data_IF_157104835713
#
_entry.id   IF_157104835713
#
_cell.length_a   1.000
_cell.length_b   1.000
_cell.length_c   1.000
_cell.angle_alpha   90.00
_cell.angle_beta   90.00
_cell.angle_gamma   90.00
#
_symmetry.space_group_name_H-M   'P 1'
#
loop_
_entity.id
_entity.type
_entity.pdbx_description
1 polymer ?
#
# COMPACT_ATOMS: atom_id res chain seq x y z
N UNK A 1 -28.86 34.15 16.13
CA UNK A 1 -27.68 33.23 15.95
C UNK A 1 -28.02 32.04 15.50
N UNK A 2 -27.37 32.06 14.08
CA UNK A 2 -27.58 30.25 13.13
C UNK A 2 -26.70 29.39 13.80
N UNK A 3 -26.81 28.57 14.42
CA UNK A 3 -26.15 27.55 15.05
C UNK A 3 -25.32 26.94 13.56
N UNK A 4 -24.20 27.09 13.26
CA UNK A 4 -23.47 26.26 12.27
C UNK A 4 -23.18 24.86 12.81
N UNK A 5 -24.28 24.31 12.20
CA UNK A 5 -24.24 22.65 12.24
C UNK A 5 -22.74 22.46 12.14
N UNK A 6 -21.88 21.58 13.17
CA UNK A 6 -20.31 21.19 13.48
C UNK A 6 -20.62 20.19 12.31
N UNK A 7 -19.79 20.35 10.94
CA UNK A 7 -19.00 19.52 10.02
C UNK A 7 -17.99 19.28 10.84
N UNK A 8 -18.58 18.15 11.47
CA UNK A 8 -17.53 16.96 11.32
C UNK A 8 -16.72 16.25 10.14
N UNK A 9 -15.57 17.53 9.55
CA UNK A 9 -15.19 16.47 8.82
C UNK A 9 -14.83 14.96 8.87
N UNK A 10 -15.12 14.63 8.05
CA UNK A 10 -14.67 12.66 7.90
C UNK A 10 -13.34 12.59 7.51
N UNK A 11 -12.80 12.61 8.44
CA UNK A 11 -11.13 12.08 8.71
C UNK A 11 -11.87 10.26 8.18
N UNK A 12 -10.75 10.54 7.39
CA UNK A 12 -10.51 9.22 6.65
C UNK A 12 -9.97 7.81 7.52
N UNK A 13 -9.01 8.31 8.08
CA UNK A 13 -7.88 7.60 9.03
C UNK A 13 -7.79 8.67 10.29
N UNK A 14 -6.85 8.24 11.24
CA UNK A 14 -7.08 9.11 13.14
C UNK A 14 -5.32 9.74 12.24
N UNK A 15 -5.48 10.55 12.75
CA UNK A 15 -3.99 11.68 12.66
C UNK A 15 -3.36 10.98 13.35
N UNK A 16 -1.94 11.49 13.17
CA UNK A 16 -0.78 10.82 13.97
C UNK A 16 0.51 11.63 14.26
N UNK A 17 0.09 12.44 16.11
CA UNK A 17 0.39 13.31 16.36
C UNK A 17 2.21 13.05 16.69
N UNK A 18 2.75 11.77 16.60
CA UNK A 18 3.84 11.61 16.52
C UNK A 18 4.58 11.09 15.41
N UNK A 19 3.84 11.49 14.31
CA UNK A 19 4.19 11.61 12.75
C UNK A 19 5.19 12.62 12.72
N UNK A 20 6.20 12.99 11.32
CA UNK A 20 6.86 13.78 10.89
C UNK A 20 6.32 14.35 10.05
N UNK A 21 6.56 15.53 9.76
CA UNK A 21 5.79 16.84 9.26
C UNK A 21 7.50 17.16 8.01
N UNK A 22 6.39 17.38 6.61
CA UNK A 22 7.58 17.92 5.70
C UNK A 22 7.40 19.15 5.60
N UNK A 23 7.58 20.61 6.52
CA UNK A 23 7.15 21.35 7.11
C UNK A 23 7.24 22.74 5.97
N UNK A 24 8.47 22.30 5.04
CA UNK A 24 8.56 23.07 3.59
C UNK A 24 7.75 23.14 3.08
N UNK A 25 7.08 21.67 2.65
CA UNK A 25 5.97 21.51 1.55
C UNK A 25 4.86 21.88 2.16
N UNK A 26 4.66 21.58 3.39
CA UNK A 26 3.34 22.09 4.04
C UNK A 26 2.83 23.67 3.80
N UNK A 27 4.27 24.42 4.11
CA UNK A 27 4.40 25.87 3.84
C UNK A 27 3.40 26.23 2.40
N UNK A 28 4.91 26.02 1.28
CA UNK A 28 4.63 25.78 -0.18
C UNK A 28 3.07 25.37 -0.76
N UNK A 29 2.23 24.50 -0.13
CA UNK A 29 0.99 23.97 -0.45
C UNK A 29 0.11 25.35 -0.10
N UNK A 30 0.27 25.71 1.05
CA UNK A 30 -0.35 26.51 2.26
C UNK A 30 -0.24 27.91 1.22
N UNK A 31 0.64 28.72 0.59
CA UNK A 31 1.48 29.61 -0.45
C UNK A 31 0.00 28.93 -1.80
N UNK A 32 0.29 27.94 -2.26
CA UNK A 32 -0.19 27.50 -3.78
C UNK A 32 -1.96 27.67 -3.55
N UNK A 33 -2.58 27.46 -1.88
CA UNK A 33 -3.83 27.23 -2.10
C UNK A 33 -4.42 29.15 -1.79
N UNK A 34 -3.05 29.88 -1.31
CA UNK A 34 -3.43 31.52 -1.23
C UNK A 34 -3.23 31.87 -2.74
N UNK A 35 -2.38 31.48 -3.79
CA UNK A 35 -1.93 31.76 -5.27
C UNK A 35 -2.99 31.35 -6.25
N UNK A 36 -3.87 30.09 -5.54
CA UNK A 36 -5.20 29.74 -6.78
C UNK A 36 -6.22 30.49 -6.10
N UNK A 37 -6.09 31.24 -4.52
CA UNK A 37 -7.41 32.13 -4.33
C UNK A 37 -6.95 33.23 -5.10
N UNK A 38 -5.69 34.56 -5.26
CA UNK A 38 -5.68 35.16 -5.93
C UNK A 38 -5.33 35.02 -7.40
N UNK A 39 -6.12 34.05 -8.01
CA UNK A 39 -5.97 33.98 -9.81
C UNK A 39 -4.51 33.66 -9.77
N UNK A 40 -3.73 33.71 -8.97
CA UNK A 40 -2.09 33.50 -9.38
C UNK A 40 -1.55 31.86 -9.89
N UNK A 41 -0.19 31.67 -10.36
CA UNK A 41 0.28 30.87 -10.91
C UNK A 41 0.72 29.95 -9.69
N UNK A 42 0.25 28.77 -9.41
CA UNK A 42 0.75 27.97 -8.12
C UNK A 42 1.60 26.58 -8.35
N UNK A 43 2.05 26.81 -10.29
CA UNK A 43 2.79 25.57 -10.58
C UNK A 43 4.06 25.21 -10.00
N UNK A 44 5.60 26.51 -9.50
CA UNK A 44 6.49 26.20 -9.11
C UNK A 44 6.03 26.12 -7.55
N UNK A 45 5.18 26.50 -6.56
CA UNK A 45 4.93 25.63 -5.56
C UNK A 45 4.06 24.34 -5.50
N UNK A 46 3.72 23.76 -6.09
CA UNK A 46 3.63 22.75 -6.35
C UNK A 46 4.66 21.98 -6.46
N UNK A 47 5.52 22.17 -7.38
CA UNK A 47 7.26 21.32 -7.75
C UNK A 47 7.78 21.28 -6.94
N UNK A 48 8.11 22.55 -5.99
CA UNK A 48 8.83 22.25 -5.13
C UNK A 48 8.49 21.42 -3.68
N UNK A 49 7.07 21.29 -3.43
CA UNK A 49 6.69 20.75 -2.25
C UNK A 49 6.59 19.08 -2.98
N UNK A 50 6.62 18.49 -4.29
CA UNK A 50 6.45 17.19 -4.77
C UNK A 50 7.93 16.72 -4.31
N UNK A 51 8.56 17.56 -5.03
CA UNK A 51 10.10 17.33 -4.76
C UNK A 51 10.69 16.67 -3.07
N UNK A 52 10.33 18.10 -2.52
CA UNK A 52 10.34 17.64 -1.00
C UNK A 52 9.75 16.25 -0.24
N UNK A 53 8.21 16.18 -0.72
CA UNK A 53 7.96 14.70 -1.00
C UNK A 53 8.51 13.55 -0.93
N UNK A 54 8.79 13.76 -2.25
CA UNK A 54 10.48 12.76 -2.75
C UNK A 54 10.96 12.10 -1.65
N UNK A 55 12.21 13.60 -1.81
CA UNK A 55 13.09 13.47 -0.25
C UNK A 55 12.94 12.74 0.91
N UNK A 56 11.72 13.29 1.32
CA UNK A 56 10.88 12.56 2.23
C UNK A 56 10.48 11.05 2.25
N UNK A 57 10.65 10.32 1.07
CA UNK A 57 10.25 9.10 0.78
C UNK A 57 8.34 8.72 0.75
N UNK A 58 7.66 10.07 0.42
CA UNK A 58 6.06 10.13 0.30
C UNK A 58 5.60 9.81 -1.16
N UNK A 59 5.78 8.75 -1.70
CA UNK A 59 6.01 8.19 -2.75
C UNK A 59 3.87 9.07 -3.29
N UNK A 60 3.71 8.36 -2.30
CA UNK A 60 1.75 8.99 -2.70
C UNK A 60 1.51 10.42 -3.01
N UNK A 61 2.23 11.03 -2.28
CA UNK A 61 1.88 12.40 -1.75
C UNK A 61 2.80 13.61 -3.04
N UNK A 62 4.14 12.82 -3.27
CA UNK A 62 4.95 13.04 -4.32
C UNK A 62 3.73 13.05 -5.77
N UNK A 63 3.28 12.19 -5.99
CA UNK A 63 2.59 11.91 -7.27
C UNK A 63 1.67 12.78 -7.30
N UNK A 64 0.55 13.14 -5.64
CA UNK A 64 -0.30 14.41 -6.18
C UNK A 64 -0.27 15.04 -6.76
N UNK A 65 0.81 15.86 -5.47
CA UNK A 65 1.60 17.30 -5.60
C UNK A 65 2.29 17.38 -6.81
N UNK A 66 2.59 16.74 -7.79
CA UNK A 66 3.41 16.62 -9.04
C UNK A 66 2.06 16.82 -9.86
N UNK A 67 0.98 15.78 -9.90
CA UNK A 67 -0.43 16.18 -10.72
C UNK A 67 -0.76 17.36 -10.47
N UNK A 68 -0.65 17.86 -9.03
CA UNK A 68 -1.78 19.35 -8.90
C UNK A 68 -0.88 20.51 -9.71
N UNK A 69 0.98 20.26 -9.99
CA UNK A 69 1.28 21.25 -10.89
C UNK A 69 0.90 20.32 -12.23
N UNK A 70 1.06 19.66 -12.61
CA UNK A 70 0.92 19.23 -14.08
C UNK A 70 -0.42 20.15 -14.35
N UNK A 71 -1.71 20.25 -13.92
CA UNK A 71 -3.01 20.45 -13.88
C UNK A 71 -2.59 22.09 -13.43
N UNK A 72 -2.15 22.33 -12.59
CA UNK A 72 -2.11 23.88 -12.77
C UNK A 72 -1.50 24.39 -14.14
N UNK A 73 -0.75 23.79 -14.35
CA UNK A 73 0.20 24.34 -15.52
C UNK A 73 -0.72 24.29 -16.78
N UNK A 74 -1.58 23.49 -16.83
CA UNK A 74 -2.55 23.38 -18.20
C UNK A 74 -3.93 24.17 -17.90
N UNK A 75 -4.20 24.89 -17.04
CA UNK A 75 -5.36 25.52 -16.30
C UNK A 75 -4.50 27.02 -16.99
N UNK A 76 -3.59 27.37 -16.69
CA UNK A 76 -2.97 28.23 -16.79
C UNK A 76 -3.08 28.47 -18.43
N UNK A 77 -2.68 27.57 -19.61
CA UNK A 77 -2.65 27.58 -20.68
C UNK A 77 -4.34 27.83 -21.59
N UNK A 78 -5.34 27.25 -20.62
CA UNK A 78 -6.76 27.31 -21.08
C UNK A 78 -7.22 27.64 -20.51
N UNK A 79 -6.35 29.88 -20.04
CA UNK A 79 -7.23 30.81 -19.30
C UNK A 79 -8.67 31.14 -20.19
N UNK A 80 -9.23 30.79 -20.45
CA UNK A 80 -10.34 31.40 -21.43
C UNK A 80 -11.49 30.56 -21.28
N UNK A 81 -11.64 29.58 -20.62
CA UNK A 81 -12.75 28.42 -20.51
C UNK A 81 -12.81 27.59 -19.34
N UNK A 82 -12.60 27.55 -17.82
CA UNK A 82 -12.68 25.77 -17.10
C UNK A 82 -12.51 26.28 -15.69
N UNK A 83 -13.90 27.16 -15.31
CA UNK A 83 -14.13 27.35 -13.77
C UNK A 83 -14.34 26.11 -12.93
N UNK A 84 -14.52 24.93 -13.57
CA UNK A 84 -14.97 24.03 -13.19
C UNK A 84 -13.52 22.79 -12.44
N UNK A 85 -12.38 23.25 -13.53
CA UNK A 85 -10.76 22.67 -13.37
C UNK A 85 -10.88 23.47 -12.03
N UNK A 86 -10.28 24.79 -12.35
CA UNK A 86 -9.84 25.44 -11.13
C UNK A 86 -10.80 24.94 -9.86
N UNK A 87 -12.16 24.89 -9.50
CA UNK A 87 -12.89 24.44 -8.48
C UNK A 87 -12.26 23.11 -8.27
N UNK A 88 -12.32 22.47 -9.11
CA UNK A 88 -11.78 20.81 -8.26
C UNK A 88 -10.11 21.10 -8.26
N UNK A 89 -9.21 21.84 -8.67
CA UNK A 89 -8.11 21.76 -8.15
C UNK A 89 -8.11 22.52 -6.62
N UNK A 90 -8.69 23.69 -6.50
CA UNK A 90 -8.79 23.94 -5.00
C UNK A 90 -9.62 22.99 -4.21
N UNK A 91 -10.48 22.61 -4.40
CA UNK A 91 -11.02 21.75 -3.49
C UNK A 91 -10.12 20.26 -3.08
N UNK A 92 -9.47 20.20 -4.74
CA UNK A 92 -8.26 18.74 -4.04
C UNK A 92 -7.15 19.23 -3.66
N UNK A 93 -6.58 20.41 -3.27
CA UNK A 93 -5.86 20.95 -2.72
C UNK A 93 -6.03 21.31 -1.06
N UNK A 94 -7.30 21.36 -1.22
CA UNK A 94 -7.75 21.53 0.05
C UNK A 94 -7.65 20.36 0.95
N UNK A 95 -8.44 19.39 0.71
CA UNK A 95 -7.86 18.26 1.41
C UNK A 95 -6.69 17.18 1.29
N UNK A 96 -6.18 17.44 -0.06
CA UNK A 96 -4.85 17.14 0.23
C UNK A 96 -4.02 17.73 1.62
N UNK A 97 -3.84 19.09 1.74
CA UNK A 97 -3.16 19.79 2.44
C UNK A 97 -3.89 19.60 3.94
N UNK A 98 -5.27 19.25 4.01
CA UNK A 98 -5.70 18.49 5.19
C UNK A 98 -5.23 17.45 5.94
N UNK A 99 -5.14 16.08 4.84
CA UNK A 99 -4.47 14.77 4.92
C UNK A 99 -2.41 14.99 5.60
N UNK A 100 -2.15 15.93 4.91
CA UNK A 100 -0.86 16.51 5.02
C UNK A 100 -0.70 16.79 6.62
N UNK A 101 -1.43 17.50 7.10
CA UNK A 101 -1.41 18.35 8.34
C UNK A 101 -1.62 16.65 9.34
N UNK A 102 -2.51 15.86 9.00
CA UNK A 102 -2.53 14.81 9.72
C UNK A 102 -1.90 13.44 9.59
N UNK A 103 0.13 14.29 9.16
CA UNK A 103 0.91 13.23 9.39
C UNK A 103 0.88 11.66 9.40
N UNK A 104 -0.36 11.11 8.57
CA UNK A 104 -0.78 9.70 8.37
C UNK A 104 -0.33 9.45 7.23
N UNK A 105 1.00 8.50 6.64
CA UNK A 105 1.92 7.94 5.69
C UNK A 105 0.58 7.31 4.86
N UNK A 106 0.33 6.08 5.73
CA UNK A 106 -1.31 5.20 5.50
C UNK A 106 -2.38 5.87 5.01
N UNK A 107 -2.84 7.31 5.19
CA UNK A 107 -3.52 7.84 4.65
C UNK A 107 -3.23 8.38 3.67
N UNK A 108 -2.19 9.50 2.76
CA UNK A 108 -1.56 9.75 2.61
C UNK A 108 -1.59 8.79 0.95
N UNK A 109 -1.49 7.58 1.28
CA UNK A 109 -1.44 6.55 0.14
C UNK A 109 -2.98 5.89 0.06
N UNK A 110 -3.58 5.67 0.49
CA UNK A 110 -4.47 4.90 0.68
C UNK A 110 -6.32 5.19 1.05
N UNK A 111 -6.19 6.83 0.76
CA UNK A 111 -7.82 7.53 0.98
C UNK A 111 -8.37 7.32 0.18
N UNK A 112 -9.73 6.95 -0.20
CA UNK A 112 -11.11 6.60 -1.33
C UNK A 112 -10.85 8.40 -1.27
N UNK A 113 -10.75 9.25 -0.89
CA UNK A 113 -11.28 10.65 -1.32
C UNK A 113 -10.45 11.33 -1.55
N UNK A 114 -8.86 11.18 -1.11
CA UNK A 114 -7.53 11.65 -2.51
C UNK A 114 -7.87 11.05 -3.25
N UNK A 115 -7.74 9.85 -3.20
CA UNK A 115 -7.87 9.11 -4.79
C UNK A 115 -8.90 9.50 -5.24
N UNK A 116 -10.22 9.55 -5.35
CA UNK A 116 -11.01 10.67 -6.09
C UNK A 116 -10.48 11.75 -7.08
N UNK A 117 -9.79 12.32 -5.76
CA UNK A 117 -9.17 14.09 -6.61
C UNK A 117 -8.19 13.76 -7.20
N UNK A 118 -7.34 12.75 -7.49
CA UNK A 118 -6.00 12.67 -7.93
C UNK A 118 -6.83 11.80 -9.20
N UNK A 119 -7.86 10.95 -8.87
CA UNK A 119 -8.36 10.45 -10.80
C UNK A 119 -9.13 11.48 -11.09
N UNK A 120 -9.81 12.49 -10.66
CA UNK A 120 -10.48 13.67 -11.64
C UNK A 120 -9.53 14.52 -11.99
N UNK A 121 -8.21 15.40 -11.65
CA UNK A 121 -7.28 15.47 -12.10
C UNK A 121 -6.56 15.00 -12.91
N UNK A 122 -6.43 13.88 -12.63
CA UNK A 122 -5.77 13.14 -14.49
C UNK A 122 -6.44 12.72 -15.06
N UNK A 123 -8.09 12.78 -15.09
CA UNK A 123 -8.66 13.02 -16.30
C UNK A 123 -8.83 14.35 -16.65
N UNK A 124 -8.23 15.11 -16.29
CA UNK A 124 -8.37 16.64 -16.94
C UNK A 124 -6.95 16.47 -17.22
N UNK A 125 -5.87 16.00 -16.95
CA UNK A 125 -4.56 15.90 -18.25
C UNK A 125 -4.86 14.64 -19.48
N UNK A 126 -5.66 14.13 -19.23
CA UNK A 126 -6.08 12.80 -20.03
C UNK A 126 -6.67 13.45 -21.41
N UNK A 127 -7.46 14.52 -21.44
CA UNK A 127 -7.83 15.36 -22.20
C UNK A 127 -6.74 15.94 -23.16
N UNK A 128 -5.72 16.22 -22.95
CA UNK A 128 -4.51 16.70 -23.51
C UNK A 128 -3.38 15.22 -23.90
N UNK A 129 -3.65 13.90 -23.04
CA UNK A 129 -3.05 13.25 -23.69
C UNK A 129 -3.89 11.68 -23.65
N UNK A 130 -3.88 11.22 -24.59
CA UNK A 130 -5.28 10.30 -24.74
C UNK A 130 -4.30 9.16 -24.69
N UNK A 131 -5.25 8.08 -23.52
CA UNK A 131 -4.34 6.87 -23.37
C UNK A 131 -4.37 6.84 -21.74
N UNK A 132 -4.27 7.75 -21.03
CA UNK A 132 -4.05 8.08 -19.96
C UNK A 132 -5.00 7.56 -18.87
N UNK A 133 -4.46 6.35 -17.75
CA UNK A 133 -5.66 6.00 -17.08
C UNK A 133 -4.99 5.69 -15.84
N UNK A 134 -5.42 5.80 -14.36
CA UNK A 134 -4.61 5.89 -13.60
C UNK A 134 -5.81 5.13 -12.44
N UNK A 135 -5.15 4.52 -11.99
CA UNK A 135 -5.57 3.34 -10.48
C UNK A 135 -5.23 3.68 -9.39
N UNK A 136 -6.29 3.13 -8.63
CA UNK A 136 -6.06 3.11 -6.99
C UNK A 136 -4.37 2.44 -6.30
N UNK A 137 -4.25 1.40 -7.25
CA UNK A 137 -3.19 1.12 -6.99
C UNK A 137 -1.78 1.48 -7.12
N UNK A 138 -2.25 2.53 -8.46
CA UNK A 138 -0.46 2.70 -8.77
C UNK A 138 -0.29 4.44 -7.54
N UNK A 139 -1.25 4.42 -6.59
CA UNK A 139 -1.49 5.47 -5.97
C UNK A 139 -1.09 4.73 -4.67
N UNK A 140 -1.95 3.70 -4.26
CA UNK A 140 -1.45 2.86 -2.33
C UNK A 140 0.28 2.39 -2.65
N UNK A 141 0.22 1.61 -4.10
CA UNK A 141 1.34 0.27 -3.79
C UNK A 141 2.69 1.55 -4.68
N UNK A 142 2.49 2.50 -4.48
CA UNK A 142 3.57 3.58 -4.95
C UNK A 142 5.10 2.97 -5.17
N UNK A 143 5.93 2.58 -5.85
CA UNK A 143 7.40 1.63 -5.07
C UNK A 143 7.32 0.72 -4.48
N UNK A 144 6.05 0.02 -4.64
CA UNK A 144 6.31 -1.30 -3.89
C UNK A 144 5.85 -2.71 -4.71
N UNK A 145 7.28 -3.30 -4.22
CA UNK A 145 7.32 -4.61 -4.96
C UNK A 145 5.93 -5.44 -5.03
N UNK A 146 5.91 -6.23 -6.33
CA UNK A 146 4.63 -6.75 -6.10
C UNK A 146 5.85 -8.44 -6.62
N UNK A 147 5.40 -9.87 -5.69
CA UNK A 147 6.21 -10.76 -5.52
C UNK A 147 4.87 -11.57 -7.12
N UNK A 148 5.85 -12.38 -7.72
CA UNK A 148 5.04 -12.99 -8.32
C UNK A 148 4.26 -14.18 -8.11
N UNK A 149 2.64 -14.03 -8.69
CA UNK A 149 1.47 -15.11 -7.67
C UNK A 149 1.16 -15.51 -9.12
N UNK A 150 1.48 -17.12 -7.99
CA UNK A 150 0.49 -18.71 -8.88
C UNK A 150 -0.78 -18.82 -9.12
N UNK A 151 -0.99 -19.77 -9.68
CA UNK A 151 -2.19 -20.15 -9.91
C UNK A 151 -2.65 -21.90 -9.53
N UNK A 152 -2.96 -22.08 -8.09
CA UNK A 152 -2.61 -23.45 -7.98
C UNK A 152 -3.18 -24.46 -9.41
N UNK A 153 -2.52 -25.32 -10.13
CA UNK A 153 -2.91 -26.10 -11.33
C UNK A 153 -4.16 -27.16 -10.74
N UNK A 154 -5.01 -27.25 -11.09
CA UNK A 154 -6.34 -27.90 -10.86
C UNK A 154 -6.54 -28.72 -11.90
N UNK A 155 -7.38 -29.63 -12.25
CA UNK A 155 -7.96 -30.87 -13.22
C UNK A 155 -8.88 -29.99 -13.76
N UNK A 156 -8.78 -29.73 -15.48
CA UNK A 156 -9.35 -29.23 -16.23
C UNK A 156 -11.47 -29.19 -15.83
N UNK A 157 -11.53 -30.56 -15.29
CA UNK A 157 -12.95 -30.84 -15.15
C UNK A 157 -13.76 -30.05 -14.08
N UNK A 158 -12.44 -29.91 -12.71
CA UNK A 158 -13.01 -29.64 -12.00
C UNK A 158 -12.99 -28.02 -11.90
N UNK A 159 -11.95 -27.42 -12.40
CA UNK A 159 -12.27 -25.82 -13.36
C UNK A 159 -13.52 -25.47 -14.27
N UNK A 160 -13.46 -26.39 -15.28
CA UNK A 160 -14.92 -26.22 -15.69
C UNK A 160 -16.27 -26.11 -14.78
N UNK A 161 -16.33 -26.89 -13.98
CA UNK A 161 -17.47 -27.20 -12.98
C UNK A 161 -17.57 -25.62 -12.08
N UNK A 162 -16.32 -25.68 -11.76
CA UNK A 162 -16.31 -24.02 -10.84
C UNK A 162 -16.83 -23.12 -11.76
N UNK A 163 -16.43 -22.90 -12.73
CA UNK A 163 -16.33 -21.73 -13.47
C UNK A 163 -17.98 -21.68 -14.01
N UNK A 164 -18.50 -22.39 -14.44
CA UNK A 164 -20.18 -22.43 -14.45
C UNK A 164 -20.42 -22.40 -13.24
N UNK A 165 -20.46 -22.54 -12.04
CA UNK A 165 -21.22 -22.66 -11.01
C UNK A 165 -20.96 -20.83 -10.50
N UNK A 166 -19.82 -20.38 -10.79
CA UNK A 166 -19.70 -18.90 -10.82
C UNK A 166 -20.07 -18.18 -11.41
N UNK A 167 -20.02 -18.53 -12.83
CA UNK A 167 -20.82 -17.41 -13.87
C UNK A 167 -22.34 -17.72 -14.08
N UNK A 168 -23.08 -18.59 -12.80
CA UNK A 168 -24.27 -18.49 -12.87
C UNK A 168 -24.47 -18.12 -11.60
N UNK A 169 -23.99 -17.54 -10.50
CA UNK A 169 -23.80 -17.04 -9.32
C UNK A 169 -23.50 -14.76 -9.75
N UNK A 170 -22.65 -14.93 -10.31
CA UNK A 170 -22.05 -13.82 -11.38
C UNK A 170 -22.96 -12.89 -11.94
N UNK A 171 -23.81 -13.47 -12.78
CA UNK A 171 -25.27 -12.93 -13.33
C UNK A 171 -26.51 -11.99 -12.60
N UNK A 172 -26.54 -12.41 -11.66
CA UNK A 172 -27.41 -11.47 -10.31
C UNK A 172 -26.84 -10.81 -9.99
N UNK A 173 -25.61 -11.03 -9.13
CA UNK A 173 -24.68 -9.84 -8.98
C UNK A 173 -24.07 -8.45 -9.96
N UNK A 174 -24.26 -8.92 -11.31
CA UNK A 174 -23.60 -7.73 -11.92
C UNK A 174 -25.11 -7.16 -12.70
N UNK A 175 -26.52 -7.91 -12.84
CA UNK A 175 -28.03 -7.22 -13.05
C UNK A 175 -28.15 -6.53 -12.15
N UNK A 176 -28.08 -6.34 -10.83
CA UNK A 176 -28.38 -5.58 -9.72
C UNK A 176 -27.97 -3.93 -10.08
N UNK A 177 -28.79 -3.18 -9.97
CA UNK A 177 -29.61 -2.01 -10.24
C UNK A 177 -28.56 -1.22 -8.89
N UNK A 178 -27.69 0.29 -8.84
CA UNK A 178 -27.25 0.89 -8.24
C UNK A 178 -28.32 1.93 -7.60
N UNK A 179 -29.94 1.52 -7.70
CA UNK A 179 -30.33 2.13 -7.52
C UNK A 179 -30.68 1.84 -5.60
N UNK A 180 -30.24 2.88 -4.85
CA UNK A 180 -30.57 3.33 -3.34
C UNK A 180 -31.32 1.83 -2.44
N UNK A 181 -31.22 0.81 -2.95
CA UNK A 181 -31.84 -0.40 -2.11
C UNK A 181 -31.42 -1.62 -1.62
N UNK A 182 -31.85 -1.62 -0.48
CA UNK A 182 -31.29 -2.85 0.22
C UNK A 182 -31.17 -4.05 -0.43
N UNK A 183 -29.86 -4.99 -0.70
CA UNK A 183 -29.66 -6.23 -1.75
C UNK A 183 -30.59 -6.81 -1.16
N UNK A 184 -30.95 -7.56 -2.65
CA UNK A 184 -31.71 -8.46 -2.18
C UNK A 184 -31.27 -9.58 -2.06
N UNK A 185 -32.15 -10.01 -1.17
CA UNK A 185 -31.41 -11.95 -0.41
C UNK A 185 -30.92 -13.35 -1.36
N UNK A 186 -31.28 -12.83 -2.60
CA UNK A 186 -30.88 -13.82 -3.85
C UNK A 186 -29.38 -12.86 -4.63
N UNK A 187 -29.34 -11.66 -4.34
CA UNK A 187 -27.95 -11.38 -4.36
C UNK A 187 -27.23 -11.59 -3.29
N UNK A 188 -27.32 -12.27 -2.33
CA UNK A 188 -26.51 -12.14 -1.09
C UNK A 188 -25.94 -13.46 -0.85
N UNK A 189 -27.24 -14.53 -1.54
CA UNK A 189 -26.82 -15.96 -1.88
C UNK A 189 -25.98 -16.12 -2.96
N UNK A 190 -25.96 -15.29 -3.99
CA UNK A 190 -25.13 -15.30 -5.11
C UNK A 190 -23.50 -14.82 -4.90
N UNK A 191 -23.50 -13.97 -3.95
CA UNK A 191 -22.34 -13.25 -3.76
C UNK A 191 -21.71 -14.57 -2.30
N UNK A 192 -22.12 -15.28 -1.60
CA UNK A 192 -21.72 -16.29 -0.63
C UNK A 192 -20.83 -17.61 -1.33
N UNK A 193 -21.60 -17.90 -2.50
CA UNK A 193 -21.88 -18.62 -3.74
C UNK A 193 -20.13 -18.42 -4.20
N UNK A 194 -19.94 -17.13 -4.89
CA UNK A 194 -18.97 -16.59 -5.59
C UNK A 194 -17.74 -16.95 -4.56
N UNK A 195 -18.26 -16.28 -3.25
CA UNK A 195 -17.19 -16.53 -2.08
C UNK A 195 -16.34 -18.01 -2.05
N UNK A 196 -17.94 -19.04 -1.87
CA UNK A 196 -17.17 -20.07 -1.78
C UNK A 196 -16.62 -20.74 -3.08
N UNK A 197 -16.71 -20.34 -4.25
CA UNK A 197 -16.16 -20.61 -5.60
C UNK A 197 -14.60 -20.41 -5.83
N UNK A 198 -14.76 -19.03 -4.65
CA UNK A 198 -12.95 -18.55 -4.70
C UNK A 198 -12.16 -19.18 -4.01
N UNK A 199 -13.16 -19.97 -2.42
CA UNK A 199 -12.34 -20.49 -1.48
C UNK A 199 -12.27 -22.14 -1.54
N UNK A 200 -12.67 -22.75 -2.89
CA UNK A 200 -12.33 -23.52 -3.47
C UNK A 200 -11.43 -23.67 -4.59
N UNK A 201 -11.39 -22.90 -5.18
CA UNK A 201 -10.23 -22.83 -5.79
C UNK A 201 -8.47 -22.35 -5.43
N UNK A 202 -8.60 -21.98 -4.28
CA UNK A 202 -7.44 -21.94 -3.62
C UNK A 202 -6.81 -22.60 -2.96
N UNK A 203 -5.44 -22.57 -3.42
CA UNK A 203 -4.41 -24.06 -2.69
C UNK A 203 -3.76 -23.25 -1.51
N UNK A 204 -2.78 -24.12 -1.46
CA UNK A 204 -2.17 -23.98 0.06
C UNK A 204 -0.79 -22.95 -0.02
N UNK A 205 -0.26 -22.40 -1.23
CA UNK A 205 0.36 -21.65 -1.41
C UNK A 205 0.46 -20.38 -0.75
N UNK A 206 1.31 -19.58 0.14
CA UNK A 206 1.32 -18.51 0.67
C UNK A 206 0.68 -17.19 -1.00
N UNK A 207 1.86 -17.43 -1.83
CA UNK A 207 1.95 -16.48 -3.37
C UNK A 207 0.65 -17.38 -4.02
N UNK A 208 -0.75 -18.09 -3.95
CA UNK A 208 -1.66 -18.31 -4.68
C UNK A 208 -2.84 -17.15 -4.63
N UNK A 209 -3.03 -16.64 -5.99
CA UNK A 209 -3.82 -15.58 -6.30
C UNK A 209 -5.52 -15.39 -5.68
N UNK A 210 -5.83 -17.34 -5.27
CA UNK A 210 -6.86 -17.51 -5.22
C UNK A 210 -7.28 -17.19 -3.52
N UNK A 211 -6.15 -17.15 -3.09
CA UNK A 211 -6.36 -17.20 -1.52
C UNK A 211 -6.31 -15.59 -1.50
N UNK A 212 -5.65 -14.48 -1.86
CA UNK A 212 -5.51 -13.44 -1.80
C UNK A 212 -7.39 -12.64 -2.56
N UNK A 213 -7.84 -13.41 -3.51
CA UNK A 213 -9.06 -13.17 -3.94
C UNK A 213 -10.11 -13.26 -3.22
N UNK A 214 -9.75 -14.34 -2.62
CA UNK A 214 -10.63 -14.68 -1.35
C UNK A 214 -11.04 -13.66 -0.11
N UNK A 215 -9.21 -13.42 0.59
CA UNK A 215 -9.71 -12.50 1.51
C UNK A 215 -10.00 -11.07 0.87
N UNK A 216 -9.69 -10.47 -0.03
CA UNK A 216 -10.12 -9.45 -0.97
C UNK A 216 -11.93 -9.33 -1.21
N UNK A 217 -12.07 -10.60 -1.01
CA UNK A 217 -13.93 -10.76 -1.47
C UNK A 217 -14.56 -10.35 0.70
N UNK A 218 -13.72 -11.18 1.18
CA UNK A 218 -14.38 -10.73 2.41
C UNK A 218 -13.95 -9.27 3.05
N UNK A 219 -13.18 -8.73 2.53
CA UNK A 219 -12.82 -7.21 3.06
C UNK A 219 -13.47 -5.92 2.12
N UNK A 220 -14.51 -6.88 0.78
CA UNK A 220 -15.20 -5.84 0.47
C UNK A 220 -16.26 -6.37 0.69
N UNK A 221 -16.54 -7.36 1.30
CA UNK A 221 -17.94 -7.95 2.27
C UNK A 221 -18.55 -7.43 3.52
N UNK A 222 -16.75 -7.20 4.41
CA UNK A 222 -16.77 -6.77 5.64
C UNK A 222 -16.89 -5.28 6.07
N UNK A 223 -16.46 -4.27 4.92
CA UNK A 223 -16.42 -3.16 4.55
C UNK A 223 -17.43 -2.36 4.23
N UNK A 224 -18.71 -3.25 4.23
CA UNK A 224 -20.07 -2.05 4.20
C UNK A 224 -20.04 -1.83 2.60
N UNK A 225 -18.17 -1.98 1.98
CA UNK A 225 -18.24 -1.86 0.19
C UNK A 225 -19.35 -2.38 -0.28
N UNK A 226 -20.09 -3.64 -0.27
CA UNK A 226 -20.94 -4.18 -0.75
C UNK A 226 -22.65 -2.53 -1.07
N UNK A 227 -22.30 -1.57 -0.19
CA UNK A 227 -22.96 -0.27 -0.25
C UNK A 227 -22.29 0.52 -1.34
N UNK A 228 -21.30 -0.16 -2.65
CA UNK A 228 -20.64 0.90 -3.52
C UNK A 228 -20.45 0.40 -4.88
N UNK A 229 -21.24 -1.10 -5.17
CA UNK A 229 -21.91 -1.83 -6.09
C UNK A 229 -21.00 -2.02 -7.27
N UNK A 230 -19.75 -0.58 -7.52
CA UNK A 230 -18.55 -0.99 -9.17
C UNK A 230 -17.94 -1.72 -9.18
N UNK A 231 -17.08 -1.55 -7.63
CA UNK A 231 -15.96 -2.07 -7.42
C UNK A 231 -15.57 -3.71 -7.24
N UNK A 232 -16.72 -3.82 -6.18
CA UNK A 232 -16.94 -5.41 -6.18
C UNK A 232 -17.51 -6.24 -7.50
N UNK A 233 -18.52 -5.77 -7.54
CA UNK A 233 -18.71 -6.13 -9.54
C UNK A 233 -17.64 -6.23 -10.78
N UNK A 234 -16.52 -5.31 -10.38
CA UNK A 234 -15.69 -5.02 -11.38
C UNK A 234 -14.47 -6.00 -11.20
N UNK A 235 -14.39 -5.87 -9.48
CA UNK A 235 -13.48 -7.50 -8.81
C UNK A 235 -13.92 -8.97 -9.36
N UNK A 236 -15.90 -9.13 -9.19
CA UNK A 236 -15.64 -10.65 -9.42
C UNK A 236 -16.22 -10.89 -10.81
N UNK A 237 -16.23 -9.48 -12.05
CA UNK A 237 -15.80 -9.67 -13.10
C UNK A 237 -14.66 -10.20 -13.57
N UNK A 238 -13.83 -9.11 -12.92
CA UNK A 238 -12.33 -9.87 -13.07
C UNK A 238 -11.72 -11.22 -13.19
N UNK A 239 -12.05 -11.98 -11.59
CA UNK A 239 -12.12 -13.19 -11.09
C UNK A 239 -12.50 -13.96 -11.93
N UNK A 240 -13.77 -13.92 -12.79
CA UNK A 240 -14.17 -14.57 -14.07
C UNK A 240 -13.42 -14.74 -15.08
N UNK A 241 -12.97 -13.72 -15.58
CA UNK A 241 -11.87 -13.33 -16.52
C UNK A 241 -10.21 -14.41 -16.22
N UNK A 242 -9.97 -14.25 -14.95
CA UNK A 242 -9.17 -15.22 -14.50
C UNK A 242 -8.87 -17.19 -14.30
N UNK A 243 -10.34 -16.48 -13.73
CA UNK A 243 -10.62 -18.38 -13.85
C UNK A 243 -11.04 -19.18 -15.69
N UNK A 244 -11.02 -18.08 -16.38
CA UNK A 244 -11.04 -18.36 -17.86
C UNK A 244 -9.01 -18.72 -18.29
N UNK A 245 -8.70 -17.64 -18.02
CA UNK A 245 -7.58 -17.75 -18.20
C UNK A 245 -6.78 -19.26 -17.34
N UNK A 246 -6.69 -19.17 -16.60
CA UNK A 246 -6.94 -20.47 -15.45
C UNK A 246 -6.69 -21.93 -15.93
N UNK A 247 -8.12 -21.99 -16.64
CA UNK A 247 -8.95 -23.16 -17.11
C UNK A 247 -8.29 -23.32 -18.56
N UNK A 248 -7.62 -22.73 -19.14
CA UNK A 248 -6.54 -22.16 -20.58
C UNK A 248 -5.24 -22.98 -19.87
N UNK A 249 -4.87 -22.52 -18.85
CA UNK A 249 -3.34 -23.14 -18.22
C UNK A 249 -2.56 -22.03 -18.07
N UNK A 250 -3.16 -21.16 -17.61
CA UNK A 250 -2.05 -19.70 -17.04
C UNK A 250 -2.08 -19.81 -15.79
N UNK A 251 -0.83 -20.44 -15.39
CA UNK A 251 0.04 -20.54 -13.93
C UNK A 251 0.12 -19.26 -13.42
N UNK A 252 0.45 -17.67 -14.21
CA UNK A 252 0.95 -16.49 -13.12
C UNK A 252 -0.37 -15.67 -13.82
N UNK A 253 -0.97 -15.32 -12.09
CA UNK A 253 -1.96 -14.11 -12.10
C UNK A 253 -1.18 -12.77 -13.18
N UNK A 254 -2.13 -11.93 -13.56
CA UNK A 254 -1.77 -10.86 -14.06
C UNK A 254 -1.19 -10.13 -12.92
N UNK A 255 0.03 -9.35 -13.52
CA UNK A 255 0.99 -8.36 -12.24
C UNK A 255 -0.21 -7.47 -11.74
N UNK A 256 -1.12 -6.17 -12.82
CA UNK A 256 -2.04 -5.66 -12.68
C UNK A 256 -2.81 -5.92 -11.92
N UNK A 257 -3.85 -7.03 -12.24
CA UNK A 257 -4.84 -8.00 -11.10
C UNK A 257 -4.23 -7.80 -9.69
N UNK A 258 -3.27 -8.67 -9.78
CA UNK A 258 -2.49 -8.57 -8.42
C UNK A 258 -2.37 -7.56 -7.53
N UNK A 259 -1.93 -6.49 -8.16
CA UNK A 259 -1.17 -4.79 -7.67
C UNK A 259 -2.50 -4.71 -7.28
N UNK A 260 -3.68 -4.34 -7.79
CA UNK A 260 -5.48 -4.08 -7.70
C UNK A 260 -6.41 -4.69 -6.12
N UNK A 261 -6.01 -6.36 -6.61
CA UNK A 261 -6.74 -7.00 -5.86
C UNK A 261 -5.95 -6.33 -3.93
N UNK A 262 -4.93 -6.43 -4.13
CA UNK A 262 -3.77 -6.24 -3.11
C UNK A 262 -4.33 -4.87 -2.37
N UNK A 263 -3.98 -3.93 -2.98
CA UNK A 263 -4.57 -2.21 -2.70
C UNK A 263 -5.60 -2.42 -2.55
N UNK A 264 -6.81 -3.30 -2.59
CA UNK A 264 -8.24 -2.92 -1.87
C UNK A 264 -8.25 -3.96 -0.94
N UNK A 265 -7.45 -4.92 -0.56
CA UNK A 265 -7.34 -5.64 1.12
C UNK A 265 -6.29 -4.62 1.64
N UNK A 266 -5.71 -4.26 0.97
CA UNK A 266 -4.74 -3.54 2.36
C UNK A 266 -5.16 -1.88 2.49
N UNK A 267 -5.93 -1.17 2.04
CA UNK A 267 -6.82 -0.27 1.91
C UNK A 267 -7.49 -0.01 3.64
N UNK A 268 -8.46 -0.79 3.81
CA UNK A 268 -9.71 -0.54 4.77
C UNK A 268 -8.95 -0.93 6.25
N UNK A 269 -7.38 -1.64 5.83
CA UNK A 269 -6.47 -2.32 7.50
C UNK A 269 -6.00 -0.93 7.22
N UNK A 270 -5.13 -0.68 6.53
CA UNK A 270 -4.27 0.74 6.95
C UNK A 270 -4.66 1.81 7.15
N UNK A 271 -6.05 2.29 7.06
CA UNK A 271 -6.68 3.37 7.34
C UNK A 271 -7.27 3.36 8.58
N UNK A 272 -7.84 2.02 8.62
CA UNK A 272 -8.42 2.07 10.42
C UNK A 272 -7.53 1.04 11.38
N UNK A 273 -6.92 1.18 10.92
CA UNK A 273 -5.95 -0.24 11.81
C UNK A 273 -6.43 -1.70 11.43
N UNK A 274 -5.58 -2.91 11.84
CA UNK A 274 -6.05 -4.17 12.20
C UNK A 274 -6.73 -4.32 13.86
N UNK A 275 -7.93 -5.91 14.26
CA UNK A 275 -8.16 -6.20 15.04
C UNK A 275 -7.69 -7.59 15.32
N UNK A 276 -8.33 -7.98 16.11
CA UNK A 276 -7.32 -9.57 16.37
C UNK A 276 -7.77 -10.35 15.68
N UNK A 277 -8.95 -10.32 15.14
CA UNK A 277 -9.87 -10.97 14.16
C UNK A 277 -9.44 -10.92 12.53
N UNK A 278 -8.50 -9.47 12.49
CA UNK A 278 -8.11 -9.51 10.98
C UNK A 278 -6.55 -10.62 10.79
N UNK A 279 -6.09 -10.89 12.00
CA UNK A 279 -4.74 -11.78 12.11
C UNK A 279 -4.21 -12.19 10.76
N UNK A 280 -5.20 -13.35 9.85
CA UNK A 280 -5.34 -14.26 9.34
C UNK A 280 -5.26 -13.09 7.48
N UNK A 281 -5.55 -12.20 7.71
CA UNK A 281 -5.30 -10.93 6.38
C UNK A 281 -4.26 -10.07 6.55
N UNK A 282 -3.85 -9.94 8.15
CA UNK A 282 -2.59 -9.17 8.09
C UNK A 282 -1.52 -10.10 8.15
N UNK A 283 -1.26 -11.59 8.11
CA UNK A 283 -0.51 -12.17 7.63
C UNK A 283 -0.30 -12.43 6.23
N UNK A 284 -1.62 -12.34 5.71
CA UNK A 284 -1.49 -12.54 4.13
C UNK A 284 -0.65 -10.98 3.83
N UNK A 285 -0.97 -10.04 4.24
CA UNK A 285 -0.76 -8.76 3.56
C UNK A 285 0.96 -8.81 3.91
N UNK A 286 1.54 -8.82 4.90
CA UNK A 286 3.04 -9.51 5.43
C UNK A 286 3.60 -10.20 4.23
N UNK A 287 2.68 -11.05 3.86
CA UNK A 287 3.36 -12.14 2.95
C UNK A 287 3.33 -11.04 1.24
N UNK A 288 2.75 -10.13 1.25
CA UNK A 288 3.02 -9.33 0.34
C UNK A 288 3.78 -7.69 0.50
N UNK A 289 4.60 -8.00 1.28
CA UNK A 289 5.57 -6.58 1.86
C UNK A 289 4.29 -5.53 2.40
N UNK A 290 3.32 -5.50 2.83
CA UNK A 290 2.74 -4.48 3.33
C UNK A 290 2.29 -4.31 4.66
N UNK A 291 2.79 -3.23 5.77
CA UNK A 291 2.78 -3.34 7.36
C UNK A 291 1.17 -2.90 7.50
N UNK A 292 0.48 -3.35 8.75
CA UNK A 292 -0.42 -2.77 8.98
C UNK A 292 -0.32 -1.93 10.49
N UNK A 293 -0.90 -1.02 10.62
CA UNK A 293 -0.66 -0.90 12.28
C UNK A 293 -1.96 -1.82 12.72
N UNK A 294 -1.14 -2.29 13.95
CA UNK A 294 -1.68 -3.37 14.93
C UNK A 294 -2.35 -2.56 16.22
N UNK A 295 -3.56 -1.75 15.70
CA UNK A 295 -4.62 -1.17 17.08
C UNK A 295 -5.28 0.03 15.95
N UNK A 296 -6.44 0.53 16.97
CA UNK A 296 -8.24 0.67 15.97
C UNK A 296 -8.25 -0.68 15.44
N UNK A 297 -9.38 -0.94 15.84
CA UNK A 297 -10.48 -1.39 15.10
C UNK A 297 -11.32 -0.49 14.93
N UNK A 298 -11.78 0.02 13.98
CA UNK A 298 -12.85 1.29 14.08
C UNK A 298 -14.11 1.16 14.62
N UNK A 299 -13.98 1.18 15.71
CA UNK A 299 -14.73 1.01 16.99
C UNK A 299 -14.67 2.34 18.05
N UNK A 300 -16.04 3.06 18.25
CA UNK A 300 -16.17 4.51 18.98
C UNK A 300 -15.11 4.04 20.61
N UNK A 301 -14.92 2.77 21.08
CA UNK A 301 -13.53 2.20 22.21
C UNK A 301 -12.42 2.54 21.82
N UNK A 302 -12.13 2.60 20.77
CA UNK A 302 -10.79 2.51 19.91
C UNK A 302 -10.64 3.54 19.69
N UNK A 303 -11.13 4.55 19.17
CA UNK A 303 -11.54 5.76 18.52
C UNK A 303 -10.82 6.72 20.19
N UNK A 304 -12.14 6.15 21.16
CA UNK A 304 -11.88 7.18 22.36
C UNK A 304 -10.56 6.83 22.92
N UNK A 305 -10.03 5.81 22.93
CA UNK A 305 -8.78 5.61 23.70
C UNK A 305 -7.52 6.29 22.57
N UNK A 306 -7.89 6.03 21.44
CA UNK A 306 -6.82 6.93 20.52
C UNK A 306 -6.89 8.34 20.89
N UNK A 307 -8.03 8.62 20.78
CA UNK A 307 -8.13 10.48 21.31
C UNK A 307 -7.76 10.76 22.56
N UNK A 308 -7.80 10.12 23.52
CA UNK A 308 -7.08 10.25 25.02
C UNK A 308 -5.51 9.88 24.40
N UNK A 309 -5.02 8.97 23.82
CA UNK A 309 -3.33 9.07 23.97
C UNK A 309 -2.94 9.83 22.67
N UNK A 310 -4.04 10.82 21.76
CA UNK A 310 -3.28 11.68 21.59
C UNK A 310 -3.53 13.13 22.08
N UNK A 311 -4.29 13.23 22.62
CA UNK A 311 -4.36 14.40 23.87
C UNK A 311 -3.30 14.05 24.72
N UNK A 312 -3.40 12.97 25.20
CA UNK A 312 -2.12 12.78 26.14
C UNK A 312 -0.34 13.09 25.09
N UNK A 313 -0.11 12.85 24.05
CA UNK A 313 0.55 12.97 23.52
C UNK A 313 0.75 14.44 23.10
N UNK A 314 0.21 15.25 22.38
CA UNK A 314 -0.17 16.49 21.99
C UNK A 314 -0.09 17.09 23.36
N UNK A 315 -0.53 16.87 24.30
CA UNK A 315 -0.22 17.66 26.04
C UNK A 315 1.45 17.96 26.30
N UNK A 316 2.03 16.13 25.77
CA UNK A 316 3.68 16.18 25.94
C UNK A 316 4.05 17.01 24.92
N UNK A 317 3.67 16.96 23.89
CA UNK A 317 4.17 17.58 22.89
C UNK A 317 4.37 19.19 23.19
N UNK A 318 3.50 19.66 23.62
CA UNK A 318 3.03 20.91 23.99
C UNK A 318 3.87 21.42 25.18
N UNK A 319 4.27 20.63 26.16
CA UNK A 319 5.23 20.70 27.60
C UNK A 319 6.71 20.48 27.00
N UNK A 320 7.14 19.93 26.02
CA UNK A 320 8.43 19.69 25.41
C UNK A 320 8.65 19.55 23.59
N UNK A 321 8.60 20.78 23.51
CA UNK A 321 8.37 21.04 22.07
C UNK A 321 9.50 20.93 21.38
N UNK A 322 10.70 20.01 21.90
CA UNK A 322 11.45 19.44 21.21
C UNK A 322 11.89 18.78 20.18
N UNK A 323 11.51 19.39 18.44
CA UNK A 323 11.37 18.85 17.17
C UNK A 323 12.84 18.78 16.87
N UNK A 324 13.30 17.51 15.79
CA UNK A 324 14.89 17.28 15.58
C UNK A 324 14.60 17.19 14.06
N UNK A 325 15.83 17.88 13.26
CA UNK A 325 15.44 18.27 11.82
C UNK A 325 16.15 16.73 11.47
N UNK A 326 15.76 16.25 10.66
CA UNK A 326 16.18 15.09 9.63
C UNK A 326 16.06 15.13 7.92
N UNK A 327 17.12 16.31 7.45
CA UNK A 327 16.56 17.02 6.22
C UNK A 327 15.59 17.62 5.77
N UNK A 328 14.57 17.35 5.00
CA UNK A 328 12.91 17.84 4.74
C UNK A 328 12.11 17.57 6.12
N UNK A 329 12.19 16.31 6.72
CA UNK A 329 11.99 15.94 7.74
C UNK A 329 12.06 16.52 9.45
N UNK A 330 10.96 17.01 9.51
CA UNK A 330 10.65 17.40 11.25
C UNK A 330 10.14 16.86 12.00
N UNK A 331 10.45 15.71 13.02
CA UNK A 331 9.78 14.95 13.63
C UNK A 331 10.42 15.16 15.26
N UNK A 332 9.28 15.02 16.01
CA UNK A 332 9.24 14.80 17.69
C UNK A 332 10.55 13.75 18.02
N UNK A 333 11.00 14.89 19.41
CA UNK A 333 12.69 13.75 19.76
C UNK A 333 12.30 12.87 20.79
N UNK A 334 10.56 12.65 21.03
CA UNK A 334 10.35 11.10 21.78
C UNK A 334 10.39 10.34 20.78
N UNK A 335 9.59 10.28 19.73
CA UNK A 335 8.90 10.04 18.54
C UNK A 335 10.28 8.98 17.67
N UNK A 336 11.08 10.26 17.88
CA UNK A 336 12.66 9.72 17.52
C UNK A 336 13.33 8.61 17.81
N UNK A 337 12.96 8.92 19.25
CA UNK A 337 14.07 7.93 20.43
C UNK A 337 13.85 6.93 20.04
N UNK A 338 12.22 6.99 20.60
CA UNK A 338 11.49 5.45 20.35
C UNK A 338 11.83 4.78 18.97
N UNK A 339 11.84 5.53 18.04
CA UNK A 339 12.05 4.90 16.55
C UNK A 339 13.70 4.68 16.73
N UNK A 340 14.40 5.03 17.72
CA UNK A 340 15.83 4.48 17.33
C UNK A 340 15.95 3.16 18.16
N UNK A 341 15.50 3.05 19.56
CA UNK A 341 15.31 1.97 19.88
C UNK A 341 14.94 0.73 19.68
N UNK A 342 13.76 0.96 18.98
CA UNK A 342 12.98 0.00 17.98
C UNK A 342 13.67 -0.13 16.72
N UNK A 343 14.56 0.33 16.24
CA UNK A 343 15.32 0.26 14.91
C UNK A 343 16.52 -0.53 15.35
N UNK A 344 17.00 0.00 16.51
CA UNK A 344 18.56 -0.26 16.99
C UNK A 344 18.01 -2.68 17.31
N UNK A 345 16.92 -2.18 18.11
CA UNK A 345 16.59 -3.59 18.37
C UNK A 345 16.53 -4.85 17.20
N UNK A 346 15.23 -4.26 16.22
CA UNK A 346 15.18 -4.75 15.09
C UNK A 346 16.13 -5.10 14.02
N UNK A 347 17.31 -4.41 13.86
CA UNK A 347 18.04 -4.59 12.73
C UNK A 347 19.12 -5.67 13.49
N UNK A 348 19.13 -5.70 15.46
CA UNK A 348 19.47 -6.53 16.02
C UNK A 348 19.08 -8.46 15.85
N UNK A 349 17.64 -8.31 15.87
CA UNK A 349 17.56 -9.39 15.48
C UNK A 349 17.25 -10.16 14.42
N UNK A 350 17.06 -8.51 13.09
CA UNK A 350 17.38 -9.25 11.26
C UNK A 350 18.65 -9.81 10.93
N UNK A 351 19.83 -9.35 12.03
CA UNK A 351 20.84 -9.84 11.53
C UNK A 351 21.31 -11.21 12.11
N UNK A 352 20.66 -11.15 13.15
CA UNK A 352 20.58 -12.63 14.01
C UNK A 352 20.09 -13.80 13.14
N UNK A 353 18.91 -13.35 13.15
CA UNK A 353 17.46 -14.42 12.23
C UNK A 353 18.39 -14.63 10.69
N UNK A 354 18.78 -13.76 10.38
CA UNK A 354 19.26 -13.43 8.87
C UNK A 354 20.74 -14.82 8.72
N UNK A 355 21.72 -14.74 9.52
CA UNK A 355 22.72 -15.28 9.59
C UNK A 355 22.36 -17.05 9.83
N UNK A 356 21.41 -17.33 10.83
CA UNK A 356 20.80 -18.44 11.12
C UNK A 356 20.10 -18.88 10.33
N UNK A 357 19.14 -18.03 9.15
CA UNK A 357 18.70 -18.57 7.61
C UNK A 357 19.63 -18.97 6.60
N UNK A 358 20.60 -18.80 7.07
CA UNK A 358 21.32 -18.26 5.42
C UNK A 358 22.49 -19.85 6.06
N UNK A 359 22.43 -20.14 7.16
CA UNK A 359 23.24 -21.23 7.78
C UNK A 359 23.71 -22.54 6.33
N UNK A 360 24.55 -22.72 5.97
CA UNK A 360 24.99 -23.64 4.81
C UNK A 360 24.89 -25.36 5.40
N UNK A 361 24.93 -25.24 6.71
CA UNK A 361 24.55 -26.77 7.24
C UNK A 361 23.06 -27.36 7.44
N UNK A 362 22.01 -26.28 7.88
CA UNK A 362 20.49 -26.05 8.56
C UNK A 362 20.51 -25.11 7.81
N UNK A 363 19.47 -24.90 6.72
CA UNK A 363 18.78 -24.07 6.32
C UNK A 363 17.43 -23.79 6.71
N UNK A 364 17.06 -22.57 8.22
CA UNK A 364 16.03 -22.52 8.92
C UNK A 364 14.89 -21.57 8.43
N UNK A 365 13.75 -22.16 7.68
CA UNK A 365 13.03 -21.30 7.08
C UNK A 365 11.72 -20.38 8.51
N UNK A 366 12.20 -20.87 9.65
CA UNK A 366 11.14 -20.05 10.60
C UNK A 366 12.54 -18.56 11.27
N UNK A 367 13.47 -19.47 10.86
CA UNK A 367 14.81 -17.64 11.31
C UNK A 367 14.27 -17.00 10.05
N UNK A 368 14.30 -17.29 8.52
CA UNK A 368 13.74 -16.74 7.42
C UNK A 368 12.25 -15.88 7.63
N UNK A 369 11.62 -16.18 8.32
CA UNK A 369 10.23 -15.62 8.58
C UNK A 369 10.36 -14.10 9.96
N UNK A 370 11.33 -15.00 11.14
CA UNK A 370 11.43 -14.09 11.50
C UNK A 370 12.94 -12.73 11.35
N UNK A 371 13.59 -13.31 10.56
CA UNK A 371 14.03 -11.81 9.76
C UNK A 371 13.33 -10.77 9.21
N UNK A 372 12.28 -11.59 8.29
CA UNK A 372 11.14 -10.71 7.79
C UNK A 372 10.74 -10.30 8.59
N UNK A 373 9.92 -10.80 9.89
CA UNK A 373 9.11 -9.92 11.01
C UNK A 373 10.14 -9.14 11.70
N UNK A 374 11.38 -8.54 11.88
CA UNK A 374 12.18 -7.78 12.44
C UNK A 374 12.66 -6.74 11.10
N UNK A 375 12.39 -7.43 10.21
CA UNK A 375 12.24 -6.06 8.75
C UNK A 375 10.94 -5.12 8.75
N UNK A 376 10.11 -5.90 9.05
CA UNK A 376 8.32 -5.35 8.64
C UNK A 376 8.63 -4.20 10.57
N UNK A 377 8.56 -4.78 11.73
CA UNK A 377 8.43 -3.66 12.77
C UNK A 377 9.52 -2.71 12.69
N UNK A 378 10.73 -2.74 11.91
CA UNK A 378 11.67 -1.54 11.85
C UNK A 378 10.52 -0.53 10.44
N UNK A 379 9.97 -1.51 9.19
CA UNK A 379 8.96 -0.55 8.35
C UNK A 379 8.25 0.07 9.29
N UNK A 380 7.08 -0.40 10.05
CA UNK A 380 6.26 -0.19 10.60
C UNK A 380 6.70 1.20 11.56
N UNK A 381 7.27 1.39 12.22
CA UNK A 381 7.82 1.95 12.87
C UNK A 381 8.22 2.99 12.19
N UNK A 382 8.64 3.09 11.02
CA UNK A 382 9.57 3.89 10.39
C UNK A 382 8.20 4.84 9.32
N UNK A 383 7.00 4.35 8.98
CA UNK A 383 6.14 4.62 8.47
C UNK A 383 5.31 5.97 9.42
N UNK A 384 5.20 4.89 11.01
CA UNK A 384 5.13 5.62 12.09
C UNK A 384 5.52 7.15 12.32
N UNK A 385 6.90 7.06 11.83
CA UNK A 385 7.47 8.54 11.91
C UNK A 385 7.63 9.57 10.79
N UNK A 386 6.98 8.91 10.02
CA UNK A 386 7.31 9.65 8.59
C UNK A 386 8.91 9.67 7.67
N UNK A 387 9.59 8.57 7.88
CA UNK A 387 10.57 7.80 6.92
C UNK A 387 10.68 7.35 6.05
N UNK A 388 9.43 7.29 5.28
CA UNK A 388 9.05 7.14 4.12
C UNK A 388 10.09 6.18 3.44
N UNK A 389 11.45 6.63 2.81
CA UNK A 389 12.54 5.78 2.25
C UNK A 389 13.15 4.56 2.90
N UNK A 390 12.92 4.53 4.48
CA UNK A 390 13.32 3.58 5.04
C UNK A 390 12.24 2.58 5.04
N UNK A 391 10.90 3.00 5.50
CA UNK A 391 10.19 2.18 5.50
C UNK A 391 9.83 1.10 4.33
N UNK A 392 10.27 1.90 3.33
CA UNK A 392 9.85 0.86 1.94
C UNK A 392 10.64 -0.02 1.41
N UNK A 393 11.99 0.42 1.93
CA UNK A 393 13.17 -0.63 1.89
C UNK A 393 12.65 -1.95 2.79
N UNK A 394 12.40 -1.47 3.87
CA UNK A 394 12.44 -2.48 4.93
C UNK A 394 11.34 -3.28 4.85
N UNK A 395 10.24 -2.77 4.21
CA UNK A 395 8.70 -3.61 4.27
C UNK A 395 9.44 -4.65 2.75
N UNK A 396 10.08 -3.78 1.96
CA UNK A 396 10.57 -5.00 0.50
C UNK A 396 11.68 -5.99 0.75
N UNK A 397 12.46 -5.59 1.96
CA UNK A 397 12.92 -6.65 2.65
C UNK A 397 13.27 -7.76 3.25
N UNK A 398 11.89 -7.35 4.28
CA UNK A 398 10.44 -8.42 5.04
C UNK A 398 9.71 -9.14 3.97
N UNK A 399 9.80 -8.88 2.44
CA UNK A 399 9.45 -9.55 1.56
C UNK A 399 9.99 -10.45 1.10
N UNK A 400 11.28 -9.98 0.94
CA UNK A 400 12.43 -10.98 0.13
C UNK A 400 12.98 -11.87 1.51
N UNK A 401 12.45 -11.88 2.56
CA UNK A 401 13.05 -12.77 3.42
C UNK A 401 11.68 -13.62 4.29
N UNK A 402 10.51 -13.21 3.91
CA UNK A 402 9.46 -13.90 3.71
C UNK A 402 8.83 -15.09 2.50
N UNK A 403 9.53 -14.35 1.39
CA UNK A 403 9.73 -15.19 0.18
C UNK A 403 10.77 -15.80 0.02
N UNK A 404 11.86 -16.31 0.48
CA UNK A 404 12.45 -16.69 0.96
C UNK A 404 12.75 -18.37 1.84
N UNK A 405 11.26 -17.85 3.07
CA UNK A 405 11.23 -18.96 4.07
C UNK A 405 9.88 -19.97 3.70
N UNK A 406 8.87 -19.12 2.42
CA UNK A 406 8.27 -19.93 2.10
C UNK A 406 8.83 -20.78 0.96
N UNK A 407 9.64 -20.32 0.47
CA UNK A 407 10.23 -21.51 -0.77
C UNK A 407 10.83 -22.79 0.32
N UNK A 408 11.61 -22.28 1.23
CA UNK A 408 12.18 -23.18 1.95
C UNK A 408 11.67 -24.35 2.49
N UNK A 409 10.21 -24.07 2.89
CA UNK A 409 9.14 -25.02 3.67
C UNK A 409 8.90 -26.12 2.20
N UNK A 410 8.96 -25.60 1.18
CA UNK A 410 8.57 -26.04 -0.02
C UNK A 410 8.62 -27.33 -0.50
N UNK A 411 7.78 -28.22 0.10
CA UNK A 411 8.27 -29.76 -0.84
C UNK A 411 8.58 -30.12 -1.99
N UNK A 412 10.03 -31.32 -2.55
CA UNK A 412 10.02 -31.24 -3.58
C UNK A 412 8.91 -30.96 -4.77
N UNK A 413 7.64 -31.60 -4.68
CA UNK A 413 6.27 -31.59 -5.33
C UNK A 413 6.16 -30.21 -5.60
N UNK A 414 6.02 -28.74 -4.73
CA UNK A 414 5.92 -27.76 -4.48
C UNK A 414 7.56 -27.12 -5.36
N UNK A 415 8.10 -26.88 -5.49
CA UNK A 415 9.51 -26.59 -5.58
C UNK A 415 9.59 -27.17 -7.11
N UNK A 416 9.31 -28.12 -7.78
CA UNK A 416 9.16 -28.49 -8.93
C UNK A 416 7.80 -27.56 -10.18
N UNK A 417 7.10 -26.90 -9.35
CA UNK A 417 6.17 -25.75 -9.63
C UNK A 417 6.27 -24.55 -9.52
N UNK A 418 7.76 -24.10 -8.80
CA UNK A 418 7.90 -22.64 -8.42
C UNK A 418 8.53 -21.93 -10.01
N UNK A 419 7.60 -21.10 -10.37
CA UNK A 419 7.87 -20.55 -11.57
C UNK A 419 8.65 -19.40 -11.49
N UNK A 420 8.57 -18.47 -10.11
CA UNK A 420 9.86 -17.77 -9.92
C UNK A 420 10.41 -18.25 -8.77
N UNK A 421 11.92 -18.15 -8.48
CA UNK A 421 13.08 -18.59 -7.72
C UNK A 421 12.69 -17.30 -6.12
N UNK A 422 13.41 -18.30 -4.85
CA UNK A 422 13.25 -16.93 -4.08
C UNK A 422 14.59 -15.68 -4.27
N UNK A 423 14.60 -14.57 -3.86
CA UNK A 423 15.26 -14.05 -3.78
C UNK A 423 16.60 -14.29 -3.72
N UNK A 424 17.85 -13.99 -4.44
CA UNK A 424 18.95 -14.66 -4.06
C UNK A 424 19.82 -13.47 -2.47
N UNK A 425 20.86 -14.48 -1.60
CA UNK A 425 21.04 -13.85 -0.35
C UNK A 425 21.87 -12.58 -0.71
N UNK A 426 22.71 -12.62 -1.57
CA UNK A 426 23.57 -11.59 -1.69
C UNK A 426 22.42 -9.67 -2.10
N UNK A 427 21.02 -10.01 -2.72
CA UNK A 427 20.44 -8.82 -2.34
C UNK A 427 19.72 -8.59 -1.25
N UNK A 428 19.76 -9.84 -0.26
CA UNK A 428 18.98 -9.12 0.89
C UNK A 428 20.12 -8.52 1.90
N UNK A 429 21.25 -8.96 1.62
CA UNK A 429 22.56 -8.34 1.76
C UNK A 429 22.66 -7.19 2.14
N UNK A 430 22.60 -6.76 0.82
CA UNK A 430 23.43 -5.54 0.35
C UNK A 430 21.71 -4.22 0.54
N UNK A 431 20.53 -5.03 0.57
CA UNK A 431 19.46 -4.49 1.06
C UNK A 431 19.78 -4.21 2.40
N UNK A 432 20.03 -4.58 3.43
CA UNK A 432 19.97 -4.72 4.83
C UNK A 432 21.42 -3.74 5.11
N UNK A 433 22.35 -3.77 4.34
CA UNK A 433 23.75 -3.04 4.58
C UNK A 433 22.89 -1.82 4.13
N UNK A 434 22.37 -1.01 3.43
CA UNK A 434 21.59 -0.11 2.74
C UNK A 434 20.86 0.69 3.58
N UNK A 435 20.29 -0.18 4.50
CA UNK A 435 19.23 -0.40 5.15
C UNK A 435 19.96 0.35 6.45
N UNK A 436 20.81 -0.06 7.29
CA UNK A 436 22.20 -0.01 8.20
C UNK A 436 22.05 1.28 8.03
N UNK A 437 23.14 1.51 6.38
CA UNK A 437 23.56 2.43 6.50
C UNK A 437 22.62 3.45 6.48
N UNK A 438 21.47 3.85 6.38
CA UNK A 438 20.20 5.27 6.42
C UNK A 438 20.31 5.00 7.68
N UNK A 439 20.49 4.20 8.36
CA UNK A 439 19.59 4.24 10.24
C UNK A 439 21.01 4.81 10.49
N UNK A 440 21.85 4.70 10.74
CA UNK A 440 23.51 4.88 10.98
C UNK A 440 23.17 6.73 10.87
N UNK A 441 22.97 7.58 9.50
CA UNK A 441 22.80 8.65 9.32
C UNK A 441 21.77 9.06 10.52
N UNK A 442 20.39 8.46 10.30
CA UNK A 442 19.57 8.99 11.07
C UNK A 442 19.80 8.94 12.61
N UNK A 443 20.46 8.29 13.45
CA UNK A 443 21.09 8.09 14.57
C UNK A 443 22.03 9.31 14.72
N UNK A 444 22.73 9.84 14.09
CA UNK A 444 23.05 10.72 13.75
C UNK A 444 22.80 12.46 13.46
N UNK A 445 21.26 12.45 13.42
CA UNK A 445 20.96 13.06 13.66
C UNK A 445 21.04 14.30 12.00
N UNK A 446 21.52 13.26 11.04
CA UNK A 446 21.75 13.32 9.27
C UNK A 446 20.41 12.92 8.58
N UNK A 447 20.12 13.32 7.34
CA UNK A 447 19.02 13.01 6.29
C UNK A 447 19.86 11.14 5.98
N UNK A 448 18.42 10.23 5.58
CA UNK A 448 19.42 9.41 5.07
C UNK A 448 20.09 9.46 4.03
N UNK A 449 20.27 8.91 3.50
CA UNK A 449 21.28 8.85 2.39
C UNK A 449 19.79 8.02 1.08
N UNK A 450 20.04 8.44 -0.29
CA UNK A 450 19.20 8.50 -1.16
C UNK A 450 19.17 6.22 -1.09
N UNK A 451 18.19 5.80 -0.83
CA UNK A 451 18.26 4.44 -0.73
C UNK A 451 17.42 3.54 -2.02
N UNK A 452 17.16 4.60 -3.07
CA UNK A 452 16.34 4.02 -4.38
C UNK A 452 17.27 2.93 -5.32
N UNK A 453 18.39 3.11 -5.58
CA UNK A 453 19.03 1.56 -6.10
C UNK A 453 18.89 0.43 -5.07
N UNK A 454 19.15 0.49 -4.06
CA UNK A 454 19.13 -0.59 -3.40
C UNK A 454 17.88 -1.31 -3.10
N UNK A 455 16.22 -0.54 -3.01
CA UNK A 455 15.29 -0.85 -3.07
C UNK A 455 14.89 -1.17 -4.55
N UNK A 456 15.56 -0.56 -5.88
CA UNK A 456 15.19 -0.99 -7.27
C UNK A 456 16.10 -2.77 -7.24
N UNK A 457 17.22 -3.26 -7.04
CA UNK A 457 17.64 -3.75 -7.05
C UNK A 457 17.13 -5.15 -6.72
N UNK A 458 16.53 -5.03 -5.24
CA UNK A 458 15.69 -5.81 -4.79
C UNK A 458 14.30 -6.33 -4.94
N UNK A 459 13.67 -5.11 -5.59
CA UNK A 459 12.42 -5.05 -6.00
C UNK A 459 12.34 -6.11 -7.53
N UNK A 460 14.03 -5.95 -8.13
CA UNK A 460 13.95 -7.00 -9.31
C UNK A 460 14.13 -8.39 -8.98
N UNK A 461 14.82 -8.59 -7.65
CA UNK A 461 15.26 -9.75 -7.19
C UNK A 461 13.91 -10.28 -6.67
N UNK A 462 12.85 -9.34 -6.50
CA UNK A 462 11.92 -9.97 -5.57
C UNK A 462 10.70 -10.40 -7.09
N UNK A 463 10.73 -9.75 -8.02
CA UNK A 463 9.75 -10.02 -9.07
C UNK A 463 10.34 -10.88 -9.91
N UNK A 464 11.79 -11.00 -10.22
CA UNK A 464 12.18 -11.84 -11.16
C UNK A 464 12.72 -12.90 -10.28
N UNK A 465 13.36 -12.92 -9.39
CA UNK A 465 14.29 -14.22 -8.36
C UNK A 465 15.29 -14.15 -9.23
N UNK A 466 15.81 -15.09 -8.58
CA UNK A 466 17.75 -15.32 -8.72
C UNK A 466 17.68 -15.71 -9.93
N UNK A 467 18.51 -15.03 -11.19
CA UNK A 467 18.92 -15.54 -12.29
C UNK A 467 19.68 -16.85 -12.14
N UNK A 468 19.10 -18.05 -12.51
CA UNK A 468 20.29 -18.77 -12.03
C UNK A 468 21.18 -18.85 -13.61
N UNK A 469 22.11 -18.85 -13.63
CA UNK A 469 22.94 -18.74 -15.16
C UNK A 469 23.43 -20.43 -15.54
N UNK A 470 22.00 -20.99 -15.78
CA UNK A 470 22.15 -22.37 -16.45
C UNK A 470 21.05 -22.23 -16.67
N UNK A 471 20.77 -21.45 -18.39
CA UNK A 471 20.25 -21.62 -18.92
C UNK A 471 20.17 -20.86 -20.52
N UNK A 472 21.55 -21.20 -21.20
CA UNK A 472 22.11 -20.79 -21.96
C UNK A 472 21.58 -21.95 -22.62
N UNK A 473 20.74 -22.10 -24.13
CA UNK A 473 19.69 -22.94 -24.97
C UNK A 473 21.44 -23.28 -25.66
N UNK A 474 21.18 -24.65 -25.53
CA UNK A 474 22.27 -25.27 -26.46
C UNK A 474 21.79 -25.08 -27.93
N UNK A 475 22.69 -24.67 -28.43
CA UNK A 475 22.62 -24.71 -30.03
C UNK A 475 22.66 -26.36 -30.86
N UNK A 476 21.41 -26.88 -31.50
CA UNK A 476 21.31 -28.00 -31.68
C UNK A 476 20.90 -27.37 -33.46
#
# INVERSE_FOLDING_TARGET
>A
MTLRPATIDPFEALPNPRGGAVRGAEAWLADAQQALLQHGDATALFLRAAHAFHEAGWLATHRFADTLALVSSLAQRDASHDGAARASLAGALHDFRAAVERHNLHELSCSPTLFEHYRVLNQQVARHTPGYSVAFEDLALAGRPIPPVTMHAQPAHKLAHLRARYERALLPVLRQHTGNGTMSPQTGASLDELDACLAEVAGPDPYDFWRLAAACARTLRAGGHALGDRDARRFYARCNLVLADHARGTSLAPRSLVRATLAMVWRDLALFGAAAEDADEVELLHDYGLTVDWHIAGTQASEALWEEQAAQAEVVAVRDPAARELGVLTVNANAYEDFLQTADASIAALSEHARLADNPEKVDPGAALQAGDAAYRLGAAAWALGLGHVAMLADALGLAWRRRAHAGVSTPAVRSRTIVDAPPARSLDHAAEALRAMLHKIAAGVAPPDGSAALAALIHAIEQGGVSPASKPGAA
#
